data_IF_057658073915
#
_entry.id   IF_057658073915
#
_cell.length_a   1.000
_cell.length_b   1.000
_cell.length_c   1.000
_cell.angle_alpha   90.00
_cell.angle_beta   90.00
_cell.angle_gamma   90.00
#
_symmetry.space_group_name_H-M   'P 1'
#
loop_
_entity.id
_entity.type
_entity.pdbx_description
1 polymer ?
#
# COMPACT_ATOMS: atom_id res chain seq x y z
N UNK A 1 -8.05 -13.55 -1.00
CA UNK A 1 -8.61 -13.46 -2.00
C UNK A 1 -8.54 -14.49 -2.57
N UNK A 2 -9.88 -14.29 -3.10
CA UNK A 2 -9.35 -15.58 -4.82
C UNK A 2 -8.83 -14.81 -5.49
N UNK A 3 -8.03 -15.67 -6.86
CA UNK A 3 -7.22 -14.89 -7.81
C UNK A 3 -7.78 -14.49 -9.03
N UNK A 4 -7.29 -13.77 -9.23
CA UNK A 4 -8.04 -12.46 -10.52
C UNK A 4 -8.49 -13.30 -11.84
N UNK A 5 -8.41 -14.77 -11.78
CA UNK A 5 -9.01 -15.79 -12.95
C UNK A 5 -9.94 -16.91 -12.39
N UNK A 6 -9.85 -16.45 -10.44
CA UNK A 6 -10.69 -17.33 -9.93
C UNK A 6 -12.28 -16.75 -10.03
N UNK A 7 -13.28 -17.57 -11.16
CA UNK A 7 -14.81 -16.69 -11.15
C UNK A 7 -15.44 -17.76 -10.94
N UNK A 8 -15.82 -18.03 -11.99
CA UNK A 8 -16.68 -19.73 -12.25
C UNK A 8 -16.25 -20.30 -12.63
N UNK A 9 -15.63 -21.28 -12.57
CA UNK A 9 -15.04 -23.16 -13.53
C UNK A 9 -15.35 -24.14 -13.34
N UNK A 10 -15.57 -25.05 -13.95
CA UNK A 10 -15.57 -26.38 -13.77
C UNK A 10 -14.85 -27.33 -12.95
N UNK A 11 -14.00 -26.58 -12.55
CA UNK A 11 -13.17 -27.23 -11.33
C UNK A 11 -13.57 -26.71 -9.92
N UNK A 12 -14.40 -25.60 -10.04
CA UNK A 12 -15.01 -24.61 -8.82
C UNK A 12 -15.84 -24.05 -9.25
N UNK A 13 -16.90 -24.14 -8.89
CA UNK A 13 -18.12 -23.40 -8.93
C UNK A 13 -18.20 -21.73 -8.07
N UNK A 14 -18.59 -20.83 -8.25
CA UNK A 14 -18.59 -19.30 -7.39
C UNK A 14 -19.61 -19.72 -6.11
N UNK A 15 -20.62 -20.31 -5.86
CA UNK A 15 -21.37 -20.54 -4.79
C UNK A 15 -20.71 -21.26 -3.63
N UNK A 16 -20.31 -22.58 -4.57
CA UNK A 16 -19.32 -23.59 -3.27
C UNK A 16 -18.20 -22.92 -3.04
N UNK A 17 -17.34 -22.41 -3.19
CA UNK A 17 -16.13 -21.45 -2.92
C UNK A 17 -16.65 -20.42 -2.26
N UNK A 18 -17.67 -19.62 -2.19
CA UNK A 18 -18.22 -18.04 -1.59
C UNK A 18 -18.48 -19.05 -0.17
N UNK A 19 -19.50 -20.24 0.06
CA UNK A 19 -19.55 -21.37 0.87
C UNK A 19 -18.63 -21.53 1.97
N UNK A 20 -18.02 -22.09 1.76
CA UNK A 20 -17.04 -22.61 2.49
C UNK A 20 -15.86 -21.80 3.17
N UNK A 21 -15.24 -20.74 1.86
CA UNK A 21 -14.43 -19.46 2.47
C UNK A 21 -15.31 -18.48 3.70
N UNK A 22 -16.85 -18.20 3.68
CA UNK A 22 -17.22 -18.02 4.20
C UNK A 22 -17.51 -18.55 5.48
N UNK A 23 -17.20 -20.09 5.52
CA UNK A 23 -17.43 -21.07 6.85
C UNK A 23 -16.00 -20.79 7.58
N UNK A 24 -14.66 -20.73 6.48
CA UNK A 24 -13.40 -20.37 7.15
C UNK A 24 -13.16 -19.47 7.80
N UNK A 25 -13.76 -18.23 7.23
CA UNK A 25 -13.92 -17.12 7.69
C UNK A 25 -14.54 -16.53 9.09
N UNK A 26 -14.91 -17.29 9.01
CA UNK A 26 -16.51 -17.01 10.46
C UNK A 26 -15.21 -18.11 11.82
N UNK A 27 -14.89 -19.14 10.93
CA UNK A 27 -14.05 -20.44 12.24
C UNK A 27 -13.06 -19.25 12.42
N UNK A 28 -12.14 -18.15 11.28
CA UNK A 28 -10.91 -17.37 11.88
C UNK A 28 -11.34 -16.94 12.55
N UNK A 29 -12.21 -16.12 12.45
CA UNK A 29 -12.96 -15.04 13.46
C UNK A 29 -13.31 -15.42 15.06
N UNK A 30 -13.62 -16.44 15.00
CA UNK A 30 -14.32 -17.32 16.28
C UNK A 30 -13.13 -17.43 16.91
N UNK A 31 -11.44 -18.40 15.88
CA UNK A 31 -10.77 -18.53 17.09
C UNK A 31 -9.74 -17.43 17.38
N UNK A 32 -9.99 -16.02 16.91
CA UNK A 32 -8.67 -14.81 17.13
C UNK A 32 -9.65 -13.73 17.92
N UNK A 33 -11.00 -13.70 17.88
CA UNK A 33 -11.13 -12.91 18.44
C UNK A 33 -11.40 -11.41 17.15
N UNK A 34 -10.54 -11.41 16.35
CA UNK A 34 -10.37 -10.23 14.76
C UNK A 34 -11.49 -10.44 14.22
N UNK A 35 -11.45 -9.35 13.63
CA UNK A 35 -12.64 -9.63 11.99
C UNK A 35 -11.60 -9.72 10.84
N UNK A 36 -12.34 -11.01 9.75
CA UNK A 36 -11.49 -11.56 9.23
C UNK A 36 -12.16 -11.24 7.68
N UNK A 37 -11.62 -11.76 6.92
CA UNK A 37 -12.21 -11.59 5.16
C UNK A 37 -11.44 -12.78 4.64
N UNK A 38 -11.88 -12.79 3.30
CA UNK A 38 -11.30 -12.82 2.04
C UNK A 38 -12.07 -12.08 0.77
N UNK A 39 -11.54 -11.98 0.03
CA UNK A 39 -11.90 -10.62 -1.47
C UNK A 39 -12.40 -12.05 -2.04
N UNK A 40 -13.84 -11.90 -2.10
CA UNK A 40 -14.54 -13.31 -2.80
C UNK A 40 -14.84 -12.37 -4.23
N UNK A 41 -14.18 -12.85 -5.08
CA UNK A 41 -14.32 -12.11 -6.81
C UNK A 41 -15.92 -12.30 -7.19
N UNK A 42 -16.35 -11.43 -7.39
CA UNK A 42 -17.57 -11.45 -8.34
C UNK A 42 -17.48 -10.72 -9.78
N UNK A 43 -16.37 -10.78 -10.61
CA UNK A 43 -16.13 -10.56 -11.52
C UNK A 43 -16.79 -11.68 -12.54
N UNK A 44 -17.67 -11.43 -13.58
CA UNK A 44 -18.13 -11.74 -14.16
C UNK A 44 -18.39 -11.79 -15.34
N UNK A 45 -19.22 -11.90 -16.63
CA UNK A 45 -19.40 -11.50 -18.19
C UNK A 45 -20.50 -10.76 -18.42
N UNK A 46 -21.24 -10.53 -17.26
CA UNK A 46 -22.48 -9.73 -17.71
C UNK A 46 -22.21 -8.68 -15.91
N UNK A 47 -23.53 -7.86 -16.11
CA UNK A 47 -23.69 -6.93 -14.84
C UNK A 47 -24.76 -7.66 -14.01
N UNK A 48 -25.88 -8.65 -14.34
CA UNK A 48 -26.48 -9.61 -13.34
C UNK A 48 -25.81 -10.65 -12.74
N UNK A 49 -24.72 -11.09 -13.10
CA UNK A 49 -24.30 -12.09 -12.71
C UNK A 49 -23.72 -11.35 -11.80
N UNK A 50 -22.63 -10.15 -12.21
CA UNK A 50 -21.48 -9.77 -10.73
C UNK A 50 -22.78 -9.25 -9.74
N UNK A 51 -23.89 -8.76 -10.28
CA UNK A 51 -24.93 -8.16 -8.85
C UNK A 51 -25.12 -9.38 -8.06
N UNK A 52 -25.51 -11.04 -8.71
CA UNK A 52 -25.91 -11.95 -7.93
C UNK A 52 -24.80 -12.25 -7.38
N UNK A 53 -23.24 -12.37 -7.89
CA UNK A 53 -22.34 -12.66 -6.81
C UNK A 53 -22.66 -11.62 -5.64
N UNK A 54 -22.50 -10.69 -5.80
CA UNK A 54 -22.05 -9.50 -4.76
C UNK A 54 -23.23 -9.41 -3.68
N UNK A 55 -24.57 -9.97 -4.22
CA UNK A 55 -25.78 -9.72 -3.48
C UNK A 55 -25.28 -11.36 -2.22
N UNK A 56 -24.89 -12.51 -2.90
CA UNK A 56 -25.02 -13.95 -2.10
C UNK A 56 -23.76 -13.14 -1.40
N UNK A 57 -23.07 -12.68 -1.66
CA UNK A 57 -21.62 -12.31 -0.52
C UNK A 57 -22.23 -11.75 0.42
N UNK A 58 -22.89 -10.88 0.36
CA UNK A 58 -23.55 -9.69 1.39
C UNK A 58 -24.42 -10.53 1.92
N UNK A 59 -25.31 -11.38 1.66
CA UNK A 59 -26.07 -12.80 2.43
C UNK A 59 -25.35 -13.76 3.11
N UNK A 60 -24.51 -13.84 2.22
CA UNK A 60 -22.99 -14.96 3.73
C UNK A 60 -22.42 -14.17 4.92
N UNK A 61 -22.78 -12.34 4.73
CA UNK A 61 -22.07 -11.20 5.72
C UNK A 61 -20.49 -11.22 5.48
N UNK A 62 -19.83 -11.42 3.95
CA UNK A 62 -18.67 -10.89 3.46
C UNK A 62 -18.47 -9.61 3.98
N UNK A 63 -17.27 -9.28 4.48
CA UNK A 63 -16.95 -7.80 4.56
C UNK A 63 -16.59 -7.25 3.33
N UNK A 64 -16.61 -8.01 2.03
CA UNK A 64 -15.70 -8.02 1.47
C UNK A 64 -15.62 -8.50 0.63
N UNK A 65 -15.14 -8.08 -0.93
CA UNK A 65 -15.32 -8.57 -2.20
C UNK A 65 -14.25 -7.68 -3.07
N UNK A 66 -14.17 -8.73 -4.32
CA UNK A 66 -13.17 -8.00 -5.63
C UNK A 66 -13.88 -8.58 -6.75
N UNK A 67 -13.50 -7.08 -7.23
CA UNK A 67 -13.62 -7.00 -9.33
C UNK A 67 -12.59 -7.03 -9.95
N UNK A 68 -12.11 -7.22 -10.93
CA UNK A 68 -11.14 -7.82 -11.86
C UNK A 68 -11.20 -6.00 -13.05
N UNK A 69 -10.55 -5.27 -12.92
CA UNK A 69 -10.16 -4.13 -13.83
C UNK A 69 -10.97 -4.32 -15.29
N UNK A 70 -10.64 -5.25 -15.87
CA UNK A 70 -10.77 -6.19 -17.27
C UNK A 70 -12.42 -6.07 -17.14
N UNK A 71 -13.81 -6.25 -16.48
CA UNK A 71 -15.14 -5.72 -16.61
C UNK A 71 -15.36 -4.44 -16.76
N UNK A 72 -14.45 -3.36 -17.01
CA UNK A 72 -14.45 -1.86 -17.94
C UNK A 72 -14.90 -0.75 -16.30
N UNK A 73 -14.92 0.00 -16.89
CA UNK A 73 -14.71 1.32 -16.22
C UNK A 73 -16.76 1.41 -15.65
N UNK A 74 -17.88 1.42 -16.33
CA UNK A 74 -18.80 1.36 -16.31
C UNK A 74 -19.37 -0.04 -15.01
N UNK A 75 -18.60 -1.11 -15.32
CA UNK A 75 -19.08 -2.09 -14.53
C UNK A 75 -18.38 -1.62 -12.83
N UNK A 76 -17.27 -1.44 -12.73
CA UNK A 76 -16.91 -0.91 -12.04
C UNK A 76 -17.39 0.31 -10.86
N UNK A 77 -17.93 1.18 -11.73
CA UNK A 77 -18.36 2.37 -11.17
C UNK A 77 -20.11 1.98 -10.33
N UNK A 78 -20.78 1.12 -11.33
CA UNK A 78 -21.95 0.66 -10.84
C UNK A 78 -21.72 -0.44 -9.80
N UNK A 79 -20.81 -1.30 -9.79
CA UNK A 79 -20.21 -2.34 -8.46
C UNK A 79 -19.79 -1.15 -7.22
N UNK A 80 -19.63 -0.11 -7.49
CA UNK A 80 -18.93 0.57 -6.68
C UNK A 80 -19.84 1.58 -5.89
N UNK A 81 -21.03 2.17 -6.62
CA UNK A 81 -22.26 2.51 -6.04
C UNK A 81 -22.87 1.63 -5.23
N UNK A 82 -23.45 0.56 -5.65
CA UNK A 82 -23.67 -0.70 -4.72
C UNK A 82 -23.20 -1.43 -3.98
N UNK A 83 -21.74 -1.18 -3.98
CA UNK A 83 -21.25 -1.70 -2.31
C UNK A 83 -21.07 -0.56 -1.46
N UNK A 84 -21.51 1.23 -1.53
CA UNK A 84 -21.44 1.67 -1.01
C UNK A 84 -22.84 1.90 -0.09
N UNK A 85 -23.71 1.69 -1.03
CA UNK A 85 -25.22 1.06 -0.93
C UNK A 85 -25.68 -0.22 0.09
N UNK A 86 -24.92 -1.15 0.04
CA UNK A 86 -24.50 -2.43 0.63
C UNK A 86 -23.68 -2.74 1.97
N UNK A 87 -22.51 -1.65 2.62
CA UNK A 87 -21.97 -1.93 3.57
C UNK A 87 -20.47 -2.74 3.29
N UNK A 88 -20.56 -2.50 1.83
CA UNK A 88 -19.38 -3.46 1.21
C UNK A 88 -18.39 -3.52 0.58
N UNK A 89 -16.89 -3.59 1.59
CA UNK A 89 -15.45 -3.32 1.12
C UNK A 89 -15.36 -3.52 -0.90
N UNK A 90 -15.04 -2.81 -1.45
CA UNK A 90 -14.77 -3.24 -2.70
C UNK A 90 -13.52 -3.12 -3.15
N UNK A 91 -12.57 -4.42 -3.41
CA UNK A 91 -11.31 -4.47 -4.06
C UNK A 91 -11.13 -4.27 -5.10
N UNK A 92 -10.42 -3.54 -5.75
CA UNK A 92 -9.73 -3.37 -7.27
C UNK A 92 -8.90 -4.50 -7.52
N UNK A 93 -8.92 -5.52 -8.65
CA UNK A 93 -7.47 -6.05 -8.92
C UNK A 93 -7.43 -5.37 -10.49
N UNK A 94 -5.79 -5.13 -10.38
CA UNK A 94 -5.96 -5.04 -12.01
C UNK A 94 -5.41 -5.41 -12.86
N UNK A 95 -6.40 -6.60 -13.28
CA UNK A 95 -6.05 -7.24 -14.11
C UNK A 95 -5.77 -6.43 -16.02
N UNK A 96 -4.97 -7.00 -16.38
CA UNK A 96 -4.96 -6.18 -17.69
C UNK A 96 -4.44 -4.74 -18.19
N UNK A 97 -3.89 -4.41 -17.19
CA UNK A 97 -2.99 -2.97 -16.93
C UNK A 97 -1.87 -2.69 -17.58
N UNK A 98 -0.91 -4.11 -17.57
CA UNK A 98 0.24 -4.08 -17.96
C UNK A 98 -0.11 -3.83 -19.78
N UNK A 99 -0.92 -3.71 -20.05
CA UNK A 99 -1.24 -3.70 -21.88
C UNK A 99 -0.85 -2.48 -22.15
N UNK A 100 -1.02 -1.63 -21.37
CA UNK A 100 -1.19 -0.23 -21.56
C UNK A 100 -0.56 0.55 -20.57
N UNK A 101 0.23 0.14 -19.52
CA UNK A 101 0.47 0.79 -18.71
C UNK A 101 2.49 0.60 -18.41
N UNK A 102 2.92 0.01 -19.11
CA UNK A 102 4.02 -0.68 -19.17
C UNK A 102 4.74 0.24 -19.67
N UNK A 103 4.72 0.34 -20.83
CA UNK A 103 5.82 0.80 -21.98
C UNK A 103 5.92 2.46 -22.06
N UNK A 104 7.45 3.21 -21.74
CA UNK A 104 7.84 4.70 -20.99
C UNK A 104 7.40 5.29 -22.59
N UNK A 105 7.26 4.87 -23.64
CA UNK A 105 6.91 5.51 -24.82
C UNK A 105 5.48 5.44 -25.78
N UNK A 106 4.67 4.64 -24.77
CA UNK A 106 3.42 4.61 -25.27
C UNK A 106 2.37 4.30 -24.40
N UNK A 107 1.02 4.64 -24.65
CA UNK A 107 -0.30 4.04 -23.61
C UNK A 107 -0.28 4.84 -22.21
N UNK A 108 -0.73 4.48 -21.41
CA UNK A 108 -1.39 4.89 -20.19
C UNK A 108 -0.55 4.89 -19.03
N UNK A 109 -0.02 5.83 -18.43
CA UNK A 109 0.56 5.32 -17.30
C UNK A 109 -0.43 5.47 -15.64
N UNK A 110 0.00 4.17 -15.00
CA UNK A 110 -0.51 3.52 -13.99
C UNK A 110 -0.91 4.37 -12.78
N UNK A 111 -0.30 5.43 -12.98
CA UNK A 111 -0.94 6.64 -12.24
C UNK A 111 -2.50 7.56 -12.55
N UNK A 112 -2.54 7.45 -13.16
CA UNK A 112 -3.81 8.26 -14.40
C UNK A 112 -5.07 6.95 -14.36
N UNK A 113 -4.66 5.33 -14.26
CA UNK A 113 -5.72 4.52 -13.56
C UNK A 113 -5.88 4.57 -12.37
N UNK A 114 -4.97 5.09 -11.22
CA UNK A 114 -5.27 5.15 -10.03
C UNK A 114 -6.12 6.56 -9.80
N UNK A 115 -6.12 7.48 -10.40
CA UNK A 115 -6.70 8.93 -10.24
C UNK A 115 -8.12 8.21 -10.69
N UNK A 116 -8.23 7.37 -11.92
CA UNK A 116 -9.76 7.30 -12.37
C UNK A 116 -10.45 6.38 -11.10
N UNK A 117 -9.60 5.23 -10.46
CA UNK A 117 -9.97 4.50 -9.92
C UNK A 117 -10.70 4.99 -8.34
N UNK A 118 -9.79 5.93 -8.04
CA UNK A 118 -10.39 6.61 -7.13
C UNK A 118 -11.88 7.63 -7.11
N UNK A 119 -12.07 7.94 -8.29
CA UNK A 119 -13.15 9.15 -9.08
C UNK A 119 -13.49 8.05 -8.84
N UNK A 120 -13.83 6.73 -9.70
CA UNK A 120 -14.99 5.71 -9.74
C UNK A 120 -15.62 4.85 -8.25
N UNK A 121 -14.04 4.97 -7.01
CA UNK A 121 -14.79 4.97 -5.45
C UNK A 121 -14.18 3.63 -5.16
N UNK A 122 -13.70 2.65 -5.92
CA UNK A 122 -12.90 1.84 -5.17
C UNK A 122 -12.38 1.89 -3.82
N UNK A 123 -12.64 0.81 -2.83
CA UNK A 123 -11.66 1.31 -1.70
C UNK A 123 -10.34 0.64 -1.58
N UNK A 124 -9.92 -0.17 -2.97
CA UNK A 124 -8.73 -1.06 -2.43
C UNK A 124 -7.87 -0.99 -3.68
N UNK A 125 -6.89 -0.79 -4.21
CA UNK A 125 -6.69 -0.95 -5.83
C UNK A 125 -5.01 -1.42 -5.59
N UNK A 126 -4.35 -2.64 -6.21
CA UNK A 126 -3.30 -2.91 -6.57
C UNK A 126 -2.39 -1.63 -7.01
N UNK A 127 -1.68 -1.70 -5.88
CA UNK A 127 -0.53 -0.17 -6.69
C UNK A 127 0.51 -0.75 -6.46
N UNK A 128 1.45 -2.21 -6.32
CA UNK A 128 2.78 -2.75 -6.88
C UNK A 128 3.30 -2.91 -5.76
N UNK A 129 5.03 -3.38 -5.56
CA UNK A 129 5.24 -3.77 -4.61
C UNK A 129 7.05 -3.21 -4.41
N UNK A 130 7.53 -2.64 -6.08
CA UNK A 130 8.74 -2.26 -6.52
C UNK A 130 9.99 -3.36 -6.17
N UNK A 131 10.18 -4.59 -5.22
CA UNK A 131 11.00 -5.06 -4.83
C UNK A 131 10.21 -6.42 -4.98
N UNK A 132 9.57 -6.80 -5.62
CA UNK A 132 8.66 -8.12 -5.81
C UNK A 132 8.45 -8.54 -7.00
N UNK A 133 7.93 -9.55 -7.88
CA UNK A 133 7.84 -10.34 -8.83
C UNK A 133 7.24 -9.22 -10.24
N UNK A 134 6.86 -8.28 -10.14
CA UNK A 134 6.24 -7.01 -10.93
C UNK A 134 7.10 -5.99 -10.85
N UNK A 135 6.87 -5.02 -12.13
CA UNK A 135 7.64 -4.02 -12.68
C UNK A 135 6.52 -2.67 -11.84
N UNK A 136 7.38 -1.93 -11.53
CA UNK A 136 7.33 -0.52 -10.63
C UNK A 136 8.72 0.20 -10.09
N UNK A 137 9.17 1.12 -11.01
CA UNK A 137 10.53 1.85 -10.35
C UNK A 137 9.79 2.40 -9.08
N UNK A 138 10.94 2.37 -7.75
CA UNK A 138 10.50 2.59 -6.53
C UNK A 138 9.94 4.31 -6.41
N UNK A 139 11.01 5.32 -7.51
CA UNK A 139 9.80 6.77 -6.77
C UNK A 139 8.60 6.44 -7.51
N UNK A 140 7.92 5.84 -9.16
CA UNK A 140 6.60 5.86 -9.76
C UNK A 140 5.86 5.50 -9.21
N UNK A 141 6.68 3.95 -8.13
CA UNK A 141 5.23 3.23 -7.00
C UNK A 141 5.28 4.18 -6.22
N UNK A 142 6.08 4.94 -5.78
CA UNK A 142 5.65 5.92 -4.35
C UNK A 142 4.65 6.82 -4.99
N UNK A 143 4.64 7.56 -6.09
CA UNK A 143 4.13 8.11 -6.95
C UNK A 143 2.87 8.08 -7.27
N UNK A 144 2.28 6.37 -7.43
CA UNK A 144 0.72 5.89 -7.61
C UNK A 144 0.39 6.05 -5.91
N UNK A 145 1.14 5.63 -4.98
CA UNK A 145 0.41 5.69 -3.41
C UNK A 145 0.44 7.09 -2.85
N UNK A 146 0.87 8.07 -2.95
CA UNK A 146 0.70 9.49 -3.17
C UNK A 146 -0.92 9.80 -3.91
N UNK A 147 -0.93 9.25 -5.51
CA UNK A 147 -2.70 9.37 -6.04
C UNK A 147 -3.46 8.75 -5.38
N UNK A 148 -2.97 7.46 -4.72
CA UNK A 148 -4.45 7.03 -3.79
C UNK A 148 -4.45 7.41 -2.32
N UNK A 149 -4.08 8.34 -1.50
CA UNK A 149 -3.57 8.43 -0.08
C UNK A 149 -3.77 9.63 0.35
N UNK A 150 -3.27 11.01 -0.94
CA UNK A 150 -3.01 12.10 -0.34
C UNK A 150 -4.47 13.01 -0.50
N UNK A 151 -4.82 13.97 0.49
CA UNK A 151 -6.13 14.45 0.24
C UNK A 151 -5.60 16.02 -0.44
N UNK A 152 -4.36 16.10 -0.96
CA UNK A 152 -3.54 17.08 -1.80
C UNK A 152 -2.44 16.43 -2.41
N UNK A 153 -2.41 16.11 -3.67
CA UNK A 153 -1.14 15.44 -4.17
C UNK A 153 -0.39 16.88 -4.70
N UNK A 154 1.09 17.02 -4.30
CA UNK A 154 1.98 18.23 -4.60
C UNK A 154 2.75 17.95 -6.00
N UNK A 155 2.95 18.69 -7.00
CA UNK A 155 3.93 18.08 -7.94
C UNK A 155 5.18 17.34 -7.31
N UNK A 156 6.09 16.71 -7.78
CA UNK A 156 6.63 16.28 -7.27
C UNK A 156 7.52 15.08 -8.87
N UNK A 157 8.42 15.71 -9.53
CA UNK A 157 8.47 15.00 -11.19
C UNK A 157 9.17 13.83 -10.91
N UNK A 158 10.26 13.49 -9.61
CA UNK A 158 10.62 12.29 -9.46
C UNK A 158 9.74 11.10 -9.56
N UNK A 159 8.73 11.54 -8.73
CA UNK A 159 7.69 10.27 -8.51
C UNK A 159 6.74 10.53 -9.92
N UNK A 160 6.51 11.35 -10.60
CA UNK A 160 5.74 11.32 -11.77
C UNK A 160 4.75 12.42 -11.22
N UNK A 161 4.48 13.14 -10.56
CA UNK A 161 3.18 13.90 -10.50
C UNK A 161 3.47 15.03 -10.77
N UNK A 162 2.91 15.27 -11.91
CA UNK A 162 3.16 16.16 -12.97
C UNK A 162 2.26 17.77 -12.38
N UNK A 163 1.68 17.60 -12.16
CA UNK A 163 0.04 18.27 -11.43
C UNK A 163 -0.27 18.29 -10.18
N UNK A 164 -0.14 19.50 -9.64
CA UNK A 164 -0.78 19.59 -8.13
C UNK A 164 -2.16 19.45 -8.23
N UNK A 165 -2.54 18.62 -7.02
CA UNK A 165 -4.27 17.81 -7.44
C UNK A 165 -4.54 17.96 -6.18
N UNK A 166 -5.73 18.91 -5.18
CA UNK A 166 -6.67 18.80 -4.44
C UNK A 166 -7.77 17.58 -4.94
N UNK A 167 -7.69 16.67 -4.18
CA UNK A 167 -8.52 15.50 -3.71
C UNK A 167 -10.61 15.55 -3.91
N UNK A 168 -10.38 17.17 -3.40
CA UNK A 168 -12.17 17.40 -3.18
C UNK A 168 -12.68 16.78 -1.78
N UNK A 169 -12.01 16.04 -1.32
CA UNK A 169 -12.11 15.46 0.35
C UNK A 169 -12.80 14.37 -0.01
N UNK A 170 -12.88 13.88 -1.38
CA UNK A 170 -12.76 12.15 -1.68
C UNK A 170 -11.68 11.38 -0.69
N UNK A 171 -12.45 10.26 -0.92
CA UNK A 171 -11.69 9.34 0.57
C UNK A 171 -10.59 9.31 -0.21
N UNK A 172 -9.76 8.11 0.40
CA UNK A 172 -8.45 7.66 0.43
C UNK A 172 -8.80 6.53 -0.26
N UNK A 173 -7.89 6.00 -1.39
CA UNK A 173 -7.83 4.89 -1.62
C UNK A 173 -6.77 3.94 -0.74
N UNK A 174 -7.19 2.63 -0.52
CA UNK A 174 -6.02 1.88 0.36
C UNK A 174 -5.06 1.33 -0.95
N UNK A 175 -4.06 1.48 -0.77
CA UNK A 175 -2.93 0.28 -2.07
C UNK A 175 -2.63 -0.47 -1.35
N UNK A 176 -2.29 -1.67 -2.52
CA UNK A 176 -2.41 -2.93 -2.37
C UNK A 176 -1.01 -3.57 -2.91
N UNK A 177 0.37 -3.55 -2.07
CA UNK A 177 1.17 -4.49 -2.24
C UNK A 177 1.20 -6.08 -2.54
N UNK A 178 1.10 -6.42 -3.70
CA UNK A 178 1.11 -7.61 -4.07
C UNK A 178 2.18 -8.05 -5.20
N UNK A 179 2.27 -9.70 -5.17
CA UNK A 179 2.95 -10.19 -6.18
C UNK A 179 4.74 -10.80 -5.88
N UNK A 180 5.07 -11.89 -5.53
CA UNK A 180 6.38 -12.19 -5.17
C UNK A 180 7.21 -11.08 -4.26
N UNK A 181 6.35 -10.92 -3.00
CA UNK A 181 6.99 -10.52 -2.07
C UNK A 181 6.79 -11.29 -0.83
N UNK A 182 7.89 -11.34 0.06
CA UNK A 182 8.41 -12.32 1.47
C UNK A 182 8.36 -11.90 2.40
N UNK A 183 8.24 -12.27 4.09
CA UNK A 183 8.34 -11.55 5.08
C UNK A 183 10.02 -10.66 5.77
N UNK A 184 10.87 -11.63 4.66
CA UNK A 184 12.47 -10.75 4.90
C UNK A 184 12.54 -9.10 4.11
N UNK A 185 11.44 -9.24 3.48
CA UNK A 185 11.46 -7.76 3.32
C UNK A 185 10.86 -6.98 3.79
N UNK A 186 10.49 -7.14 4.81
CA UNK A 186 9.25 -5.94 5.68
C UNK A 186 10.09 -4.87 5.92
N UNK A 187 11.16 -4.88 5.84
CA UNK A 187 11.79 -3.00 6.29
C UNK A 187 12.03 -2.53 4.95
N UNK A 188 11.86 -3.22 3.95
CA UNK A 188 12.10 -1.94 2.26
C UNK A 188 10.17 -1.58 2.14
N UNK A 189 9.06 -2.82 2.21
CA UNK A 189 7.99 -2.39 2.10
C UNK A 189 7.44 -1.35 3.36
N UNK A 190 7.58 -1.34 4.56
CA UNK A 190 7.65 -0.19 5.25
C UNK A 190 8.06 1.38 4.52
N UNK A 191 9.36 0.95 4.57
CA UNK A 191 9.98 2.12 4.00
C UNK A 191 9.84 2.83 2.98
N UNK A 192 9.17 1.73 1.89
CA UNK A 192 8.42 2.40 0.81
C UNK A 192 7.28 2.79 0.47
N UNK A 193 6.23 2.36 1.51
CA UNK A 193 4.87 2.34 1.46
C UNK A 193 4.14 3.19 2.87
N UNK A 194 5.41 3.34 3.87
CA UNK A 194 4.34 3.11 5.25
C UNK A 194 3.18 2.30 6.04
N UNK A 195 2.42 2.99 6.31
CA UNK A 195 1.31 2.46 7.40
C UNK A 195 0.06 2.01 6.50
N UNK A 196 -0.70 2.73 5.91
CA UNK A 196 -1.63 3.25 4.82
C UNK A 196 -1.56 2.09 3.81
N UNK A 197 -1.14 0.40 3.79
CA UNK A 197 -0.80 -0.46 3.07
C UNK A 197 -1.25 -1.80 2.88
N UNK A 198 -2.31 -2.64 2.34
CA UNK A 198 -2.60 -3.76 2.39
C UNK A 198 -1.09 -4.56 1.85
N UNK A 199 -0.50 -5.43 2.53
CA UNK A 199 0.63 -6.62 1.90
C UNK A 199 0.14 -7.83 1.79
N UNK A 200 0.17 -7.94 0.86
CA UNK A 200 -0.38 -9.74 0.12
C UNK A 200 0.99 -10.41 0.05
N UNK A 201 1.25 -11.76 0.87
CA UNK A 201 1.98 -12.46 0.85
C UNK A 201 1.19 -13.96 0.61
N UNK A 202 0.31 -13.85 -1.32
CA UNK A 202 0.67 -15.17 -1.96
C UNK A 202 1.31 -16.62 -1.22
N UNK A 203 2.07 -16.79 -2.35
CA UNK A 203 3.47 -18.04 -2.38
C UNK A 203 4.41 -17.48 -1.01
N UNK A 204 4.57 -16.09 -0.81
CA UNK A 204 5.12 -16.13 1.07
C UNK A 204 4.22 -16.79 2.09
N UNK A 205 2.91 -17.32 1.61
CA UNK A 205 2.49 -17.57 3.36
C UNK A 205 2.58 -19.32 2.92
N UNK A 206 1.64 -19.05 1.49
CA UNK A 206 1.47 -20.81 1.08
C UNK A 206 2.52 -21.83 1.16
N UNK A 207 3.53 -21.29 0.20
CA UNK A 207 4.89 -21.88 0.26
C UNK A 207 5.46 -22.16 1.55
N UNK A 208 5.23 -21.48 2.68
CA UNK A 208 6.04 -21.94 4.04
C UNK A 208 6.54 -23.18 4.32
N UNK A 209 7.52 -24.03 4.71
CA UNK A 209 7.66 -25.32 4.56
C UNK A 209 6.72 -25.87 5.78
N UNK A 210 6.27 -25.00 7.14
CA UNK A 210 5.38 -25.58 8.11
C UNK A 210 4.35 -25.54 7.95
N UNK A 211 3.59 -25.19 6.80
CA UNK A 211 2.28 -25.18 6.26
C UNK A 211 1.93 -23.85 6.47
N UNK A 212 0.78 -23.18 5.95
CA UNK A 212 0.14 -22.19 5.46
C UNK A 212 -0.13 -21.20 6.93
N UNK A 213 -0.28 -21.98 8.16
CA UNK A 213 -0.56 -21.41 9.66
C UNK A 213 0.74 -20.79 9.95
N UNK A 214 1.91 -21.35 10.01
CA UNK A 214 3.11 -21.00 9.86
C UNK A 214 3.26 -20.07 9.41
N UNK A 215 3.22 -19.63 7.92
CA UNK A 215 3.63 -18.51 7.40
C UNK A 215 2.89 -17.46 7.11
N UNK A 216 1.51 -17.23 8.09
CA UNK A 216 0.96 -16.06 8.18
C UNK A 216 1.60 -15.65 9.05
N UNK A 217 1.71 -16.76 10.53
CA UNK A 217 2.53 -15.92 11.75
C UNK A 217 3.87 -15.54 11.40
N UNK A 218 4.37 -16.16 10.50
CA UNK A 218 6.02 -15.53 10.20
C UNK A 218 5.69 -14.17 9.52
N UNK A 219 4.56 -13.65 8.52
CA UNK A 219 4.50 -12.29 7.65
C UNK A 219 3.80 -11.54 8.55
N UNK A 220 2.92 -11.95 9.81
CA UNK A 220 2.20 -11.08 10.76
C UNK A 220 4.17 -10.50 11.70
N UNK A 221 4.09 -11.71 12.11
CA UNK A 221 5.42 -11.27 13.58
C UNK A 221 6.55 -10.14 12.98
N UNK A 222 7.04 -10.54 11.77
CA UNK A 222 7.72 -9.18 10.78
C UNK A 222 7.33 -8.04 10.53
N UNK A 223 5.87 -8.25 10.38
CA UNK A 223 5.43 -7.20 10.47
C UNK A 223 5.45 -6.00 11.65
N UNK A 224 4.93 -6.82 12.69
CA UNK A 224 4.47 -6.27 14.23
C UNK A 224 5.79 -5.88 14.57
N UNK A 225 6.54 -6.88 14.25
CA UNK A 225 8.10 -6.39 14.72
C UNK A 225 9.05 -4.85 14.40
N UNK A 226 8.82 -5.04 13.53
CA UNK A 226 9.48 -3.85 12.47
C UNK A 226 8.43 -2.57 12.92
N UNK A 227 7.40 -2.86 12.74
CA UNK A 227 6.28 -1.37 13.05
C UNK A 227 6.75 -1.07 14.60
N UNK A 228 6.61 -2.18 15.29
CA UNK A 228 7.22 -1.85 16.76
C UNK A 228 8.91 -0.81 16.83
N UNK A 229 9.95 -1.48 15.95
CA UNK A 229 11.44 -1.35 16.46
C UNK A 229 11.24 0.15 15.89
N UNK A 230 10.91 0.48 14.91
CA UNK A 230 10.57 1.72 14.03
C UNK A 230 9.81 2.58 15.03
N UNK A 231 8.66 2.44 15.95
CA UNK A 231 8.14 3.20 16.78
C UNK A 231 8.81 3.67 18.06
N UNK A 232 9.50 2.35 18.61
CA UNK A 232 10.85 2.67 19.23
C UNK A 232 11.95 3.77 19.39
N UNK A 233 12.44 3.73 18.21
CA UNK A 233 13.59 4.24 17.79
C UNK A 233 12.61 6.09 17.59
N UNK A 234 11.80 5.98 16.85
CA UNK A 234 11.57 7.24 16.75
C UNK A 234 10.99 7.63 18.76
N UNK A 235 10.39 7.15 19.58
CA UNK A 235 10.12 7.76 20.55
C UNK A 235 11.51 8.06 21.57
N UNK A 236 12.65 7.09 21.20
CA UNK A 236 14.04 7.66 21.77
C UNK A 236 15.06 8.74 21.20
N UNK A 237 14.36 8.84 20.05
CA UNK A 237 15.37 10.25 19.40
C UNK A 237 14.45 11.50 20.35
N UNK A 238 13.13 11.11 20.35
CA UNK A 238 12.20 12.68 20.92
C UNK A 238 12.50 12.76 22.18
N UNK A 239 13.05 11.19 23.27
CA UNK A 239 13.83 11.84 24.78
C UNK A 239 14.70 12.56 24.35
N UNK A 240 15.99 11.79 23.33
CA UNK A 240 16.83 12.72 23.57
C UNK A 240 17.06 13.93 22.94
N UNK A 241 16.37 14.22 22.03
CA UNK A 241 15.95 16.07 21.91
C UNK A 241 15.41 16.57 23.31
N UNK A 242 14.47 16.38 24.03
CA UNK A 242 14.05 16.97 25.24
C UNK A 242 14.92 16.98 26.07
N UNK A 243 16.07 15.92 26.21
CA UNK A 243 17.13 15.54 27.20
C UNK A 243 18.41 17.56 26.72
N UNK A 244 18.32 17.54 25.42
CA UNK A 244 19.40 18.24 24.85
C UNK A 244 18.51 19.87 25.00
N UNK A 245 17.51 20.02 25.65
CA UNK A 245 16.52 21.41 25.91
C UNK A 245 17.38 21.53 27.31
N UNK A 246 17.84 20.89 28.09
CA UNK A 246 18.42 21.36 29.48
C UNK A 246 19.31 21.90 29.03
N UNK A 247 19.33 23.75 30.39
CA UNK A 247 19.94 24.70 29.64
C UNK A 247 21.55 24.37 30.05
N UNK A 248 22.50 24.30 29.25
CA UNK A 248 24.29 24.36 29.52
C UNK A 248 25.00 25.66 30.13
N UNK A 249 24.56 25.65 31.54
CA UNK A 249 24.89 26.36 32.56
C UNK A 249 26.67 25.84 33.23
N UNK A 250 27.61 26.62 33.06
CA UNK A 250 28.92 26.68 33.87
C UNK A 250 29.69 25.96 33.15
N UNK A 251 30.10 26.77 31.71
CA UNK A 251 31.54 26.45 31.77
C UNK A 251 32.25 27.28 30.76
N UNK A 252 32.86 28.73 31.10
CA UNK A 252 33.24 29.97 30.82
C UNK A 252 34.90 29.51 30.69
N UNK A 253 35.26 29.16 29.88
CA UNK A 253 36.37 29.36 29.22
C UNK A 253 36.91 30.55 28.35
N UNK A 254 37.88 31.55 29.24
CA UNK A 254 38.49 32.11 29.19
C UNK A 254 38.95 32.84 27.38
N UNK A 255 38.70 33.44 26.87
CA UNK A 255 39.59 33.96 25.53
C UNK A 255 40.68 35.19 25.55
N UNK A 256 41.38 35.27 26.13
CA UNK A 256 42.41 36.23 25.91
C UNK A 256 41.60 37.49 24.71
N UNK A 257 42.58 38.76 24.66
CA UNK A 257 41.66 39.20 23.86
C UNK A 257 43.45 39.57 22.95
N UNK A 258 42.80 39.78 21.51
CA UNK A 258 44.32 40.35 20.60
C UNK A 258 44.18 41.88 20.69
N UNK A 259 45.38 42.46 20.60
CA UNK A 259 45.39 43.65 20.80
C UNK A 259 46.15 44.07 19.48
N UNK A 260 45.51 45.25 18.28
CA UNK A 260 46.28 45.27 17.46
C UNK A 260 46.80 46.45 16.41
N UNK A 261 47.86 45.55 16.04
CA UNK A 261 48.42 46.55 14.49
C UNK A 261 49.91 47.10 15.10
N UNK A 262 51.18 46.45 14.71
CA UNK A 262 51.97 47.95 14.26
C UNK A 262 52.52 47.38 12.70
N UNK A 263 53.40 48.27 12.11
CA UNK A 263 53.93 48.10 11.09
C UNK A 263 55.39 47.27 11.10
N UNK A 264 56.41 46.55 9.75
CA UNK A 264 56.70 47.04 8.38
C UNK A 264 58.10 46.30 8.06
N UNK A 265 57.85 46.14 7.00
CA UNK A 265 59.06 46.00 5.89
C UNK A 265 59.61 44.64 5.96
N UNK A 266 59.80 43.51 4.77
CA UNK A 266 60.90 43.85 3.67
C UNK A 266 62.33 43.21 4.07
N UNK A 267 63.00 42.07 3.57
CA UNK A 267 62.93 41.64 2.46
C UNK A 267 62.95 40.25 2.10
N UNK A 268 63.18 39.07 1.57
CA UNK A 268 64.17 39.28 -0.07
C UNK A 268 63.32 37.44 -0.22
N UNK A 269 63.78 37.10 -2.19
CA UNK A 269 62.64 36.27 -2.40
C UNK A 269 63.90 35.45 -3.33
N UNK A 270 63.50 33.83 -3.19
CA UNK A 270 64.05 33.20 -4.79
C UNK A 270 65.12 32.11 -4.32
N UNK A 271 65.54 30.95 -4.68
CA UNK A 271 64.83 30.40 -6.08
C UNK A 271 63.69 30.38 -6.19
#
# INVERSE_FOLDING_TARGET
KDDENINSQPFMHWRDRFLYVMDAVNKASAATGEVKGSYLNVTAGDMEEMYRRAAFAKELGSVIVMVDLVVGYTGIQSLSNWCRANDMILHLHRAGHGTYTRQKNHGVSFRVIAKWMRMVGVDHIHAGTAVGKLEGDPPTVQGYYNVCRDTHTKVDLLRGNFFEQDWGALRKVMPVASGGIHAGQMHQLLDLFGDDVVLQFGGGTIGHPQGIQAGATANRVALEAMVQARNEAATSRTKASTFSGTPRNGARRSKPRSIPGARSRSTTPRP
#
